data_IF_614786086034
#
_entry.id   IF_614786086034
#
_cell.length_a   1.000
_cell.length_b   1.000
_cell.length_c   1.000
_cell.angle_alpha   90.00
_cell.angle_beta   90.00
_cell.angle_gamma   90.00
#
_symmetry.space_group_name_H-M   'P 1'
#
loop_
_entity.id
_entity.type
_entity.pdbx_description
1 polymer ?
#
# COMPACT_ATOMS: atom_id res chain seq x y z
N UNK A 1 7.59 0.45 -0.62
CA UNK A 1 8.80 1.46 -0.29
C UNK A 1 8.31 2.13 0.79
N UNK A 2 9.05 2.03 1.71
CA UNK A 2 8.80 2.48 2.88
C UNK A 2 8.45 4.38 2.96
N UNK A 3 7.98 4.83 3.65
CA UNK A 3 7.37 6.22 3.50
C UNK A 3 8.05 7.21 3.15
N UNK A 4 9.25 6.77 3.86
CA UNK A 4 10.76 7.35 4.32
C UNK A 4 11.33 8.09 2.66
N UNK A 5 11.35 6.44 2.02
CA UNK A 5 12.00 6.45 1.06
C UNK A 5 10.78 6.91 -0.71
N UNK A 6 10.14 7.41 0.00
CA UNK A 6 9.18 8.24 -1.47
C UNK A 6 9.60 9.60 -1.53
N UNK A 7 10.35 10.37 -1.00
CA UNK A 7 10.96 11.35 -1.54
C UNK A 7 11.96 11.43 -2.48
N UNK A 8 12.49 10.46 -2.06
CA UNK A 8 13.86 10.12 -3.29
C UNK A 8 13.30 9.54 -4.55
N UNK A 9 12.18 8.57 -3.98
CA UNK A 9 11.68 7.79 -5.25
C UNK A 9 10.94 8.65 -6.14
N UNK A 10 10.86 9.56 -5.81
CA UNK A 10 9.74 11.04 -6.88
C UNK A 10 10.70 11.52 -7.56
N UNK A 11 12.10 11.68 -7.24
CA UNK A 11 12.80 12.30 -7.81
C UNK A 11 13.49 11.23 -9.08
N UNK A 12 13.59 9.88 -8.63
CA UNK A 12 13.98 9.08 -9.81
C UNK A 12 13.08 8.29 -10.73
N UNK A 13 11.64 8.15 -10.43
CA UNK A 13 11.01 7.07 -11.15
C UNK A 13 9.48 7.89 -11.24
N UNK A 14 8.58 7.65 -12.05
CA UNK A 14 7.45 8.38 -12.36
C UNK A 14 6.84 7.24 -13.27
N UNK A 15 6.53 6.27 -12.94
CA UNK A 15 5.44 5.59 -13.76
C UNK A 15 4.79 4.68 -13.09
N UNK A 16 3.49 4.48 -12.95
CA UNK A 16 2.32 3.29 -12.07
C UNK A 16 1.10 3.05 -12.92
N UNK A 17 0.71 1.87 -12.57
CA UNK A 17 -0.62 2.30 -13.12
C UNK A 17 -1.76 2.82 -12.38
N UNK A 18 -2.71 3.37 -12.50
CA UNK A 18 -3.62 3.46 -11.94
C UNK A 18 -5.26 3.34 -12.17
N UNK A 19 -5.91 2.76 -11.08
CA UNK A 19 -7.24 1.79 -10.69
C UNK A 19 -8.21 2.83 -11.67
N UNK A 20 -9.36 2.55 -12.39
CA UNK A 20 -10.43 3.34 -12.85
C UNK A 20 -11.41 3.91 -11.85
N UNK A 21 -11.40 3.49 -10.40
CA UNK A 21 -11.89 4.22 -9.64
C UNK A 21 -11.12 5.52 -8.88
N UNK A 22 -11.79 6.67 -8.76
CA UNK A 22 -11.55 7.56 -8.39
C UNK A 22 -12.79 7.74 -6.50
N UNK A 23 -12.06 8.11 -5.84
CA UNK A 23 -12.31 8.34 -4.72
C UNK A 23 -12.62 9.64 -4.11
N UNK A 24 -13.19 10.88 -3.88
CA UNK A 24 -12.81 12.03 -3.35
C UNK A 24 -13.24 11.75 -1.75
N UNK A 25 -12.15 12.40 -0.98
CA UNK A 25 -11.74 12.38 0.20
C UNK A 25 -11.60 14.00 0.63
N UNK A 26 -12.30 13.97 1.90
CA UNK A 26 -12.03 15.35 2.59
C UNK A 26 -11.29 15.36 3.73
N UNK A 27 -9.94 16.00 3.55
CA UNK A 27 -8.60 15.59 4.87
C UNK A 27 -9.01 16.66 5.64
N UNK A 28 -8.22 16.36 6.93
CA UNK A 28 -8.61 17.74 7.77
C UNK A 28 -7.43 18.73 7.32
N UNK A 29 -7.62 20.09 8.38
CA UNK A 29 -7.05 20.71 8.08
C UNK A 29 -5.16 20.92 7.54
N UNK A 30 -5.05 20.13 8.56
CA UNK A 30 -3.46 20.03 9.05
C UNK A 30 -2.82 19.17 7.83
N UNK A 31 -3.46 18.01 7.70
CA UNK A 31 -3.37 17.18 5.89
C UNK A 31 -3.52 18.06 5.01
N UNK A 32 -4.34 18.71 4.82
CA UNK A 32 -4.64 19.41 3.41
C UNK A 32 -3.98 20.78 3.44
N UNK A 33 -3.20 21.07 4.00
CA UNK A 33 -1.82 22.34 4.32
C UNK A 33 -0.50 21.67 4.04
N UNK A 34 -0.32 20.44 4.60
CA UNK A 34 1.01 19.82 4.24
C UNK A 34 0.96 18.76 3.11
N UNK A 35 -0.19 18.62 2.39
CA UNK A 35 -0.42 18.32 0.66
C UNK A 35 -0.26 19.81 -0.15
N UNK A 36 -0.36 20.83 0.23
CA UNK A 36 -0.50 21.62 -0.19
C UNK A 36 0.96 22.14 -0.44
N UNK A 37 1.99 22.05 0.66
CA UNK A 37 3.27 22.32 1.03
C UNK A 37 4.19 21.71 0.31
N UNK A 38 3.38 20.37 0.16
CA UNK A 38 4.69 19.02 -0.83
C UNK A 38 4.02 19.86 -2.10
N UNK A 39 2.58 20.01 -2.68
CA UNK A 39 2.51 20.83 -3.65
C UNK A 39 2.99 21.90 -4.12
N UNK A 40 3.26 22.61 -3.51
CA UNK A 40 4.06 23.74 -3.89
C UNK A 40 5.96 23.39 -3.92
N UNK A 41 6.38 22.40 -3.28
CA UNK A 41 7.74 22.03 -3.07
C UNK A 41 7.77 21.01 -4.82
N UNK A 42 6.94 20.48 -5.58
CA UNK A 42 7.27 19.41 -6.39
C UNK A 42 6.32 19.63 -7.41
N UNK A 43 6.33 21.72 -7.79
CA UNK A 43 5.07 21.80 -9.06
C UNK A 43 4.79 21.08 -10.10
N UNK A 44 5.28 20.16 -10.73
CA UNK A 44 5.61 19.35 -12.21
C UNK A 44 5.05 18.06 -11.61
N UNK A 45 4.47 17.90 -10.30
CA UNK A 45 3.50 16.10 -9.78
C UNK A 45 2.38 17.16 -10.16
N UNK A 46 0.91 16.05 -10.04
CA UNK A 46 -0.50 16.59 -9.55
C UNK A 46 -0.61 16.03 -8.30
N UNK A 47 -1.26 16.74 -7.57
CA UNK A 47 -1.80 16.49 -6.59
C UNK A 47 -2.18 14.97 -6.06
N UNK A 48 -3.04 14.80 -7.10
CA UNK A 48 -3.72 13.32 -7.09
C UNK A 48 -2.60 12.10 -7.26
N UNK A 49 -1.44 12.22 -8.08
CA UNK A 49 -0.39 11.59 -8.26
C UNK A 49 0.44 11.18 -6.64
N UNK A 50 0.51 12.37 -6.17
CA UNK A 50 1.35 12.91 -4.22
C UNK A 50 0.37 12.01 -3.84
N UNK A 51 -0.55 12.41 -3.96
CA UNK A 51 -1.87 11.48 -3.09
C UNK A 51 -2.31 10.11 -2.67
N UNK A 52 -2.00 9.29 -4.47
CA UNK A 52 -1.62 8.18 -4.79
C UNK A 52 -0.45 7.43 -4.00
N UNK A 53 0.55 8.46 -4.43
CA UNK A 53 1.98 7.18 -3.62
C UNK A 53 2.03 7.54 -2.15
N UNK A 54 1.49 8.53 -1.32
CA UNK A 54 1.45 8.48 -0.01
C UNK A 54 0.49 7.79 0.49
N UNK A 55 -0.98 7.43 0.17
CA UNK A 55 -1.56 6.16 0.29
C UNK A 55 -0.80 5.25 0.18
N UNK A 56 -0.06 4.71 -0.92
CA UNK A 56 0.53 3.21 -1.52
C UNK A 56 1.64 3.24 0.14
N UNK A 57 2.39 3.91 0.18
CA UNK A 57 2.68 4.13 0.84
C UNK A 57 2.69 3.75 2.34
N UNK A 58 1.71 4.94 2.96
CA UNK A 58 1.31 4.34 4.39
C UNK A 58 0.47 3.01 4.15
N UNK A 59 -0.02 2.42 3.44
CA UNK A 59 -0.72 1.59 3.19
C UNK A 59 0.37 -0.12 3.39
N UNK A 60 1.77 0.44 3.06
CA UNK A 60 2.62 -0.64 3.06
C UNK A 60 3.46 -0.40 4.53
N UNK A 61 3.45 0.60 5.09
CA UNK A 61 3.99 0.41 6.67
C UNK A 61 2.71 0.45 7.39
N UNK A 62 1.49 0.32 7.01
CA UNK A 62 0.22 -0.20 7.73
C UNK A 62 0.71 -1.57 7.70
N UNK A 63 0.73 -2.45 6.98
CA UNK A 63 1.03 -3.34 6.73
C UNK A 63 2.21 -4.20 7.40
N UNK A 64 3.09 -3.50 7.26
CA UNK A 64 4.27 -3.66 8.13
C UNK A 64 4.36 -3.57 9.62
N UNK A 65 3.55 -2.82 9.58
CA UNK A 65 2.85 -2.81 11.45
C UNK A 65 2.41 -3.43 12.33
N UNK A 66 1.43 -4.75 11.62
CA UNK A 66 1.03 -5.53 11.92
C UNK A 66 1.57 -6.59 13.20
N UNK A 67 0.84 -6.88 14.33
CA UNK A 67 2.24 -7.72 15.16
C UNK A 67 1.71 -8.85 14.00
N UNK A 68 2.76 -10.05 14.50
CA UNK A 68 2.57 -11.54 14.50
C UNK A 68 2.30 -12.36 15.17
N UNK A 69 1.31 -13.06 15.22
CA UNK A 69 0.80 -13.63 16.64
C UNK A 69 1.26 -15.36 16.00
N UNK A 70 2.14 -15.68 16.81
CA UNK A 70 2.37 -17.18 16.53
C UNK A 70 1.04 -18.17 16.74
N UNK A 71 0.59 -19.09 15.84
CA UNK A 71 -0.30 -20.07 16.16
C UNK A 71 0.32 -21.38 16.37
N UNK A 72 -0.58 -22.22 16.42
CA UNK A 72 -0.46 -23.49 17.23
C UNK A 72 0.55 -24.69 15.85
N UNK A 73 -0.30 -24.06 14.71
CA UNK A 73 0.71 -25.15 13.69
C UNK A 73 2.20 -24.50 12.86
N UNK A 74 3.08 -25.63 12.95
CA UNK A 74 3.86 -25.32 11.86
C UNK A 74 4.15 -25.06 10.83
N UNK A 75 4.17 -24.74 10.15
CA UNK A 75 4.45 -24.20 8.33
C UNK A 75 5.36 -24.53 7.32
N UNK A 76 7.03 -24.47 8.30
CA UNK A 76 8.16 -24.55 7.57
C UNK A 76 8.99 -24.68 8.52
N UNK A 77 10.27 -25.20 8.29
CA UNK A 77 11.17 -25.40 9.05
C UNK A 77 12.12 -24.71 8.42
N UNK A 78 13.48 -23.83 9.37
CA UNK A 78 14.28 -22.78 8.83
C UNK A 78 15.55 -23.60 8.40
N UNK A 79 16.61 -23.07 8.28
CA UNK A 79 17.71 -23.83 7.62
C UNK A 79 18.91 -24.29 8.79
N UNK A 80 18.31 -23.78 9.81
CA UNK A 80 18.75 -24.11 11.45
C UNK A 80 18.32 -25.57 11.88
N UNK A 81 16.88 -25.63 11.35
CA UNK A 81 16.03 -26.69 12.15
C UNK A 81 14.89 -26.85 12.88
N UNK A 82 15.16 -25.57 12.96
CA UNK A 82 13.93 -24.58 13.98
C UNK A 82 12.72 -24.44 13.30
N UNK A 83 11.97 -24.55 14.47
CA UNK A 83 10.07 -24.76 13.25
C UNK A 83 9.40 -23.03 13.46
N UNK A 84 8.83 -22.87 12.43
CA UNK A 84 8.46 -21.79 11.65
C UNK A 84 6.53 -22.27 12.06
N UNK A 85 6.17 -21.14 12.96
CA UNK A 85 4.96 -21.70 13.11
C UNK A 85 3.95 -20.43 12.33
N UNK A 86 2.70 -20.83 12.54
CA UNK A 86 2.40 -19.82 11.42
C UNK A 86 1.61 -18.48 12.19
N UNK A 87 1.69 -17.76 11.09
CA UNK A 87 0.92 -16.24 11.61
C UNK A 87 -0.80 -15.92 11.93
N UNK A 88 -1.18 -16.39 12.54
CA UNK A 88 -2.33 -16.00 13.14
C UNK A 88 -2.92 -15.02 13.39
N UNK A 89 -2.06 -13.57 13.04
CA UNK A 89 -2.58 -12.54 13.29
C UNK A 89 -3.28 -11.77 12.30
N UNK A 90 -2.94 -10.32 12.18
CA UNK A 90 -3.92 -9.46 10.88
C UNK A 90 -3.33 -9.09 9.41
N UNK A 91 -1.70 -9.77 9.84
CA UNK A 91 -1.26 -9.58 8.57
C UNK A 91 -2.12 -10.76 7.52
N UNK A 92 -2.01 -11.94 7.87
CA UNK A 92 -2.43 -12.96 7.01
C UNK A 92 -3.79 -12.26 6.27
N UNK A 93 -4.75 -11.76 7.04
CA UNK A 93 -6.18 -11.74 6.81
C UNK A 93 -6.05 -10.77 6.11
N UNK A 94 -5.51 -9.47 5.96
CA UNK A 94 -5.71 -8.09 5.24
C UNK A 94 -4.85 -8.43 3.92
N UNK A 95 -3.60 -9.27 3.91
CA UNK A 95 -3.12 -9.92 2.71
C UNK A 95 -3.97 -10.66 1.43
N UNK A 96 -4.44 -11.47 2.64
CA UNK A 96 -5.98 -12.63 1.56
C UNK A 96 -6.98 -11.70 1.19
N UNK A 97 -7.47 -10.55 2.07
CA UNK A 97 -8.61 -9.76 1.77
C UNK A 97 -8.09 -8.85 0.09
N UNK A 98 -6.40 -8.17 0.60
CA UNK A 98 -5.77 -7.18 -0.13
C UNK A 98 -5.61 -8.06 -2.05
N UNK A 99 -5.38 -9.35 -1.90
CA UNK A 99 -5.16 -10.02 -3.19
C UNK A 99 -6.82 -10.37 -4.09
N UNK A 100 -7.91 -10.53 -2.74
CA UNK A 100 -9.38 -10.86 -3.61
C UNK A 100 -9.79 -9.56 -4.18
N UNK A 101 -9.37 -8.62 -3.74
CA UNK A 101 -10.19 -7.16 -4.44
C UNK A 101 -9.23 -7.02 -5.47
N UNK A 102 -7.97 -7.22 -5.47
CA UNK A 102 -7.21 -7.09 -6.49
C UNK A 102 -7.63 -7.87 -7.25
N UNK A 103 -8.13 -9.31 -7.24
CA UNK A 103 -8.58 -10.24 -8.29
C UNK A 103 -10.04 -9.50 -9.11
N UNK A 104 -10.91 -9.22 -8.13
CA UNK A 104 -12.13 -8.61 -8.27
C UNK A 104 -12.12 -7.67 -9.40
N UNK A 105 -10.86 -6.12 -8.87
CA UNK A 105 -10.93 -5.11 -9.09
C UNK A 105 -10.15 -5.27 -10.88
N UNK A 106 -9.36 -6.49 -11.44
CA UNK A 106 -8.72 -6.80 -12.21
C UNK A 106 -9.28 -7.41 -13.60
N UNK A 107 -10.48 -7.88 -13.01
CA UNK A 107 -11.41 -8.83 -13.96
C UNK A 107 -12.37 -8.15 -14.29
N UNK A 108 -13.16 -6.97 -13.93
CA UNK A 108 -13.85 -6.16 -14.04
C UNK A 108 -13.47 -5.40 -15.40
N UNK A 109 -12.22 -4.90 -14.69
CA UNK A 109 -11.40 -4.21 -15.96
C UNK A 109 -11.33 -5.07 -16.96
N UNK A 110 -11.08 -5.99 -17.01
CA UNK A 110 -10.78 -6.88 -18.58
C UNK A 110 -12.09 -7.10 -19.06
N UNK A 111 -13.36 -6.92 -18.47
CA UNK A 111 -14.68 -7.61 -19.00
C UNK A 111 -14.55 -5.94 -19.37
N UNK A 112 -15.19 -5.03 -19.05
CA UNK A 112 -15.48 -3.61 -19.64
C UNK A 112 -14.26 -3.58 -21.27
N UNK A 113 -13.95 -4.19 -21.62
CA UNK A 113 -12.88 -3.75 -22.97
C UNK A 113 -13.17 -4.73 -24.04
N UNK A 114 -14.43 -5.59 -23.53
CA UNK A 114 -14.71 -6.72 -24.72
C UNK A 114 -16.39 -5.83 -25.00
#
# INVERSE_FOLDING_TARGET
MKIRELAQHWEENAKGRLTKTGYTIYLDVEAAARLAAISEMYPKRRTEELLGELIGAALEELETSFPYVQGQHVVATDEEGDPLYEDIGPTPRFLALSRRYLHDMSAQADEQKH
#
